data_IF_158747523823
#
_entry.id   IF_158747523823
#
_cell.length_a   1.000
_cell.length_b   1.000
_cell.length_c   1.000
_cell.angle_alpha   90.00
_cell.angle_beta   90.00
_cell.angle_gamma   90.00
#
_symmetry.space_group_name_H-M   'P 1'
#
loop_
_entity.id
_entity.type
_entity.pdbx_description
1 polymer ?
#
# COMPACT_ATOMS: atom_id res chain seq x y z
N UNK A 1 -25.48 8.89 12.35
CA UNK A 1 -25.10 8.67 10.70
C UNK A 1 -24.06 9.59 10.96
N UNK A 2 -22.66 9.25 10.58
CA UNK A 2 -21.53 10.12 10.64
C UNK A 2 -21.97 11.26 9.32
N UNK A 3 -21.50 12.46 8.78
CA UNK A 3 -21.77 13.38 8.35
C UNK A 3 -21.06 13.13 6.51
N UNK A 4 -21.31 13.04 5.81
CA UNK A 4 -20.61 12.32 4.81
C UNK A 4 -19.38 14.36 4.16
N UNK A 5 -18.50 13.56 4.36
CA UNK A 5 -17.38 14.74 3.77
C UNK A 5 -17.85 15.12 2.12
N UNK A 6 -17.70 16.01 2.11
CA UNK A 6 -17.76 17.34 0.70
C UNK A 6 -16.71 16.80 -0.06
N UNK A 7 -15.39 16.95 0.88
CA UNK A 7 -14.07 16.70 0.36
C UNK A 7 -13.78 15.14 -0.39
N UNK A 8 -13.05 15.46 -1.19
CA UNK A 8 -12.60 14.24 -2.29
C UNK A 8 -11.79 13.44 -1.01
N UNK A 9 -12.13 11.88 -1.06
CA UNK A 9 -11.02 11.09 -0.27
C UNK A 9 -10.02 10.40 -1.26
N UNK A 10 -8.92 10.47 -0.98
CA UNK A 10 -8.17 9.76 -1.81
C UNK A 10 -6.84 8.58 -0.76
N UNK A 11 -6.89 7.95 -1.43
CA UNK A 11 -6.28 6.21 -1.20
C UNK A 11 -5.13 6.16 -2.07
N UNK A 12 -4.07 5.90 -1.31
CA UNK A 12 -3.02 5.46 -1.91
C UNK A 12 -2.66 4.09 -1.30
N UNK A 13 -2.80 3.27 -2.03
CA UNK A 13 -3.05 1.80 -2.08
C UNK A 13 -1.41 1.15 -2.38
N UNK A 14 -0.24 0.29 -1.92
CA UNK A 14 0.42 -0.31 -2.25
C UNK A 14 0.23 -1.65 -1.76
N UNK A 15 1.87 -2.48 -2.00
CA UNK A 15 1.95 -3.98 -1.65
C UNK A 15 3.03 -4.64 -0.94
N UNK A 16 3.48 -5.20 0.09
CA UNK A 16 4.28 -5.60 0.40
C UNK A 16 4.59 -7.07 0.37
N UNK A 17 5.52 -7.78 -0.39
CA UNK A 17 5.29 -9.27 -0.73
C UNK A 17 4.46 -9.72 -1.73
N UNK A 18 4.13 -11.03 -1.90
CA UNK A 18 3.75 -11.82 -3.34
C UNK A 18 2.81 -12.33 -2.89
N UNK A 19 1.61 -12.49 -4.10
CA UNK A 19 0.36 -13.87 -3.60
C UNK A 19 1.06 -15.20 -4.27
N UNK A 20 2.06 -15.03 -4.50
CA UNK A 20 2.03 -16.56 -4.74
C UNK A 20 2.48 -17.89 -3.63
N UNK A 21 1.76 -19.12 -3.92
CA UNK A 21 2.00 -19.92 -3.43
C UNK A 21 2.90 -21.14 -3.63
N UNK A 22 2.93 -21.27 -5.15
CA UNK A 22 2.97 -22.41 -5.72
C UNK A 22 3.72 -21.69 -7.01
N UNK A 23 4.90 -22.80 -7.56
CA UNK A 23 6.10 -22.49 -8.81
C UNK A 23 5.06 -23.11 -9.69
N UNK A 24 5.73 -23.22 -10.87
CA UNK A 24 4.91 -23.43 -12.23
C UNK A 24 4.90 -24.93 -12.48
N UNK A 25 5.45 -25.51 -11.53
CA UNK A 25 5.34 -27.16 -11.56
C UNK A 25 4.20 -27.58 -10.60
N UNK A 26 3.49 -26.94 -9.80
CA UNK A 26 2.94 -27.09 -8.78
C UNK A 26 3.22 -27.67 -7.21
N UNK A 27 4.55 -27.06 -7.17
CA UNK A 27 5.15 -27.12 -6.03
C UNK A 27 4.85 -26.16 -4.91
N UNK A 28 4.77 -26.14 -3.62
CA UNK A 28 4.12 -25.19 -2.69
C UNK A 28 6.21 -24.83 -2.30
N UNK A 29 5.53 -23.37 -2.52
CA UNK A 29 7.37 -22.53 -2.13
C UNK A 29 7.07 -21.32 -1.25
N UNK A 30 5.55 -21.35 -0.22
CA UNK A 30 5.73 -20.22 0.49
C UNK A 30 6.59 -20.36 1.77
N UNK A 31 7.72 -19.36 1.90
CA UNK A 31 8.72 -19.38 2.47
C UNK A 31 10.13 -19.61 1.81
N UNK A 32 10.58 -20.25 0.51
CA UNK A 32 11.49 -20.02 0.22
C UNK A 32 12.25 -18.57 -0.18
N UNK A 33 13.56 -19.07 -0.78
CA UNK A 33 13.76 -17.60 -1.01
C UNK A 33 13.11 -16.94 -2.62
N UNK A 34 12.95 -15.52 -2.18
CA UNK A 34 12.28 -14.80 -3.36
C UNK A 34 10.88 -14.80 -2.51
N UNK A 35 10.24 -15.47 -1.75
CA UNK A 35 8.75 -16.35 -1.82
C UNK A 35 8.48 -15.87 -0.47
N UNK A 36 8.05 -14.84 -0.35
CA UNK A 36 7.08 -14.17 1.10
C UNK A 36 6.21 -14.90 1.54
N UNK A 37 6.54 -15.33 3.74
CA UNK A 37 5.51 -16.08 4.07
C UNK A 37 3.71 -15.22 3.90
N UNK A 38 4.20 -13.68 4.14
CA UNK A 38 3.30 -12.99 3.71
C UNK A 38 3.10 -11.95 2.45
N UNK A 39 1.59 -11.91 2.76
CA UNK A 39 1.13 -10.99 1.57
C UNK A 39 0.59 -9.51 2.82
N UNK A 40 1.32 -8.02 2.29
CA UNK A 40 0.47 -6.80 2.75
C UNK A 40 -0.05 -6.39 2.08
N UNK A 41 -1.12 -5.98 2.47
CA UNK A 41 -1.85 -4.54 1.50
C UNK A 41 -1.97 -3.54 2.24
N UNK A 42 -1.47 -2.37 1.95
CA UNK A 42 -1.81 -1.56 2.65
C UNK A 42 -2.47 -0.06 1.92
N UNK A 43 -2.89 0.86 2.76
CA UNK A 43 -3.59 2.29 2.36
C UNK A 43 -2.95 3.47 2.79
N UNK A 44 -2.32 4.44 2.43
CA UNK A 44 -2.75 5.80 3.30
C UNK A 44 -3.92 6.53 3.22
N UNK A 45 -4.94 6.96 3.63
CA UNK A 45 -5.97 7.92 3.43
C UNK A 45 -5.31 9.44 3.74
N UNK A 46 -6.03 10.20 2.78
CA UNK A 46 -5.96 11.24 2.78
C UNK A 46 -7.03 12.46 1.91
N UNK A 47 -7.32 13.74 2.44
CA UNK A 47 -8.23 14.72 1.86
C UNK A 47 -7.12 15.57 1.86
N UNK A 48 -5.66 15.64 1.45
CA UNK A 48 -5.09 16.70 1.44
C UNK A 48 -3.60 16.31 1.07
N UNK A 49 -3.64 15.94 -0.17
CA UNK A 49 -2.73 14.78 -0.65
C UNK A 49 -1.60 15.73 -1.16
N UNK A 50 -1.84 17.19 -1.31
CA UNK A 50 -0.93 18.40 -1.53
C UNK A 50 0.22 18.17 -0.45
N UNK A 51 -0.28 18.29 0.42
CA UNK A 51 0.74 18.71 1.93
C UNK A 51 1.14 17.36 1.95
N UNK A 52 1.13 16.17 1.94
CA UNK A 52 1.62 15.06 1.45
C UNK A 52 3.02 15.16 0.58
N UNK A 53 2.35 15.30 -0.34
CA UNK A 53 3.59 15.46 -1.56
C UNK A 53 4.81 16.79 -1.65
N UNK A 54 4.51 18.34 -0.61
CA UNK A 54 5.26 19.02 -0.34
C UNK A 54 6.02 18.40 0.98
N UNK A 55 5.40 17.18 1.86
CA UNK A 55 6.35 17.11 3.02
C UNK A 55 7.58 16.00 2.48
N UNK A 56 7.56 14.98 1.08
CA UNK A 56 8.04 14.55 0.96
C UNK A 56 9.17 15.26 -0.21
N UNK A 57 8.78 16.34 -0.63
CA UNK A 57 9.64 17.12 -1.14
C UNK A 57 10.64 18.03 -0.72
N UNK A 58 10.59 18.19 0.28
CA UNK A 58 10.97 18.99 1.29
C UNK A 58 12.27 18.23 2.50
N UNK A 59 12.11 17.06 2.13
CA UNK A 59 12.88 15.67 2.03
C UNK A 59 13.89 15.73 1.44
N UNK A 60 13.26 15.70 0.16
CA UNK A 60 14.09 15.06 -1.07
C UNK A 60 15.51 16.23 -1.52
N UNK A 61 14.56 17.81 -1.06
CA UNK A 61 15.65 19.10 -1.09
C UNK A 61 16.31 18.88 -0.62
N UNK A 62 16.16 18.49 1.05
CA UNK A 62 17.14 18.40 2.29
C UNK A 62 18.06 17.66 2.11
N UNK A 63 17.96 15.97 1.50
CA UNK A 63 18.60 15.05 1.35
C UNK A 63 19.59 15.63 -0.09
N UNK A 64 19.52 16.32 -1.03
CA UNK A 64 19.94 16.83 -2.34
C UNK A 64 20.64 17.60 -1.71
N UNK A 65 21.00 18.55 -0.81
CA UNK A 65 21.44 19.70 -0.69
C UNK A 65 22.78 18.76 0.66
N UNK A 66 22.69 18.09 0.76
CA UNK A 66 23.76 17.30 2.27
C UNK A 66 24.55 16.75 1.58
N UNK A 67 25.98 17.36 2.05
CA UNK A 67 27.40 17.01 1.32
C UNK A 67 27.59 15.66 2.03
N UNK A 68 27.13 15.76 3.18
CA UNK A 68 27.55 14.01 3.68
C UNK A 68 27.07 12.88 3.44
N UNK A 69 25.84 13.36 2.20
CA UNK A 69 24.91 12.32 1.79
C UNK A 69 25.57 12.11 0.29
N UNK A 70 26.49 13.20 -0.43
CA UNK A 70 26.76 13.08 -1.65
C UNK A 70 27.37 12.08 -2.39
N UNK A 71 27.72 11.22 -1.15
CA UNK A 71 28.61 10.14 -1.71
C UNK A 71 28.22 8.88 -1.66
N UNK A 72 27.14 8.50 -1.29
CA UNK A 72 26.28 7.63 -1.39
C UNK A 72 26.03 6.83 -2.24
N UNK A 73 26.11 5.64 -3.13
CA UNK A 73 26.34 5.48 -4.92
C UNK A 73 24.81 5.20 -5.03
N UNK A 74 23.84 5.19 -3.98
CA UNK A 74 21.87 4.54 -4.26
C UNK A 74 21.52 6.10 -4.29
N UNK A 75 22.07 7.19 -4.05
CA UNK A 75 21.25 8.02 -3.80
C UNK A 75 20.66 9.12 -4.65
N UNK A 76 21.20 9.08 -5.36
CA UNK A 76 20.41 9.50 -7.02
C UNK A 76 19.04 8.33 -7.11
N UNK A 77 19.32 7.60 -7.11
CA UNK A 77 17.50 7.17 -7.13
C UNK A 77 16.68 6.79 -6.04
N UNK A 78 17.61 6.93 -4.38
CA UNK A 78 16.49 7.43 -3.57
C UNK A 78 16.07 8.88 -3.86
N UNK A 79 16.32 9.64 -4.45
CA UNK A 79 16.18 10.96 -5.05
C UNK A 79 14.93 10.89 -6.00
N UNK A 80 15.01 9.93 -6.61
CA UNK A 80 14.10 10.09 -8.44
C UNK A 80 12.63 9.70 -7.58
N UNK A 81 12.93 8.58 -6.02
CA UNK A 81 11.54 7.69 -5.74
C UNK A 81 12.09 6.97 -4.74
N UNK A 82 11.76 7.48 -3.38
CA UNK A 82 11.77 7.07 -2.43
C UNK A 82 11.45 5.45 -2.09
N UNK A 83 11.89 4.64 -1.89
CA UNK A 83 11.71 3.03 -1.81
C UNK A 83 12.16 2.23 -0.45
N UNK A 84 11.62 2.21 0.85
CA UNK A 84 11.87 1.52 2.37
C UNK A 84 13.04 0.61 1.80
N UNK A 85 13.16 -0.05 0.50
CA UNK A 85 13.64 -1.44 0.53
C UNK A 85 15.16 -1.20 0.16
N UNK A 86 15.26 -0.42 -0.80
CA UNK A 86 16.55 0.04 -1.44
C UNK A 86 17.48 1.33 -0.88
N UNK A 87 16.73 2.21 -0.42
CA UNK A 87 16.91 3.28 0.39
C UNK A 87 18.17 2.85 1.69
N UNK A 88 19.25 3.79 1.73
CA UNK A 88 20.48 3.54 2.81
C UNK A 88 19.66 4.15 3.87
N UNK A 89 19.98 3.79 5.02
CA UNK A 89 19.52 4.00 6.58
C UNK A 89 19.51 5.57 6.95
N UNK A 90 20.51 6.30 5.96
CA UNK A 90 20.14 8.01 6.48
C UNK A 90 19.54 8.20 5.83
N UNK A 91 18.42 7.87 4.55
CA UNK A 91 17.89 8.83 3.77
C UNK A 91 16.66 7.81 4.45
N UNK A 92 16.75 6.79 5.01
CA UNK A 92 15.04 6.21 5.40
C UNK A 92 14.82 7.19 6.76
N UNK A 93 16.15 7.35 7.72
CA UNK A 93 15.79 7.52 8.56
C UNK A 93 15.02 9.31 8.34
N UNK A 94 15.35 9.95 7.53
CA UNK A 94 14.98 11.37 7.29
C UNK A 94 13.65 11.15 6.73
N UNK A 95 13.05 10.04 5.52
CA UNK A 95 12.13 10.06 5.32
C UNK A 95 10.78 9.83 6.10
N UNK A 96 11.41 8.50 7.20
CA UNK A 96 10.31 8.14 8.35
C UNK A 96 10.34 9.77 9.27
N UNK A 97 11.27 10.31 10.00
CA UNK A 97 10.82 11.69 10.30
C UNK A 97 10.42 12.44 9.72
N UNK A 98 10.06 12.57 8.54
CA UNK A 98 8.98 13.37 7.66
C UNK A 98 7.89 12.85 7.75
N UNK A 99 7.02 11.45 7.84
CA UNK A 99 5.86 10.78 7.57
C UNK A 99 4.98 10.90 8.82
N UNK A 100 5.92 10.80 9.86
CA UNK A 100 5.19 10.89 11.15
C UNK A 100 4.74 12.62 11.43
N UNK A 101 5.06 13.62 10.73
CA UNK A 101 4.58 14.67 11.13
C UNK A 101 3.77 14.79 9.60
N UNK A 102 3.73 14.19 8.91
CA UNK A 102 2.22 14.22 7.52
C UNK A 102 0.84 13.75 8.01
N UNK A 103 0.01 14.47 7.79
CA UNK A 103 -1.46 14.72 7.95
C UNK A 103 -2.31 13.18 7.32
N UNK A 104 -2.38 12.24 7.77
CA UNK A 104 -2.93 11.23 6.92
C UNK A 104 -3.32 9.78 8.40
N UNK A 105 -4.06 9.05 7.75
CA UNK A 105 -4.41 7.49 8.33
C UNK A 105 -3.73 6.77 7.48
N UNK A 106 -3.04 5.63 8.14
CA UNK A 106 -2.92 4.20 7.45
C UNK A 106 -4.26 3.13 7.85
N UNK A 107 -3.92 1.85 7.08
CA UNK A 107 -4.57 0.67 7.11
C UNK A 107 -4.01 -0.42 6.74
N UNK A 108 -3.60 -1.13 7.13
CA UNK A 108 -2.71 -2.30 7.01
C UNK A 108 -3.42 -3.67 7.27
N UNK A 109 -3.30 -4.49 5.86
CA UNK A 109 -3.89 -6.00 6.16
C UNK A 109 -2.56 -7.02 6.01
N UNK A 110 -2.28 -7.44 6.94
CA UNK A 110 -1.46 -9.04 6.97
C UNK A 110 -2.34 -9.96 6.77
N UNK A 111 -1.58 -10.50 5.68
CA UNK A 111 -2.52 -11.97 4.85
C UNK A 111 -1.18 -13.08 5.07
N UNK A 112 -1.19 -13.72 6.17
CA UNK A 112 -0.53 -15.05 6.18
C UNK A 112 -0.59 -16.48 5.15
N UNK A 113 0.04 -16.82 4.26
CA UNK A 113 0.07 -17.74 3.02
C UNK A 113 0.36 -18.94 3.85
N UNK A 114 -0.81 -19.26 4.25
CA UNK A 114 -1.63 -21.13 4.62
C UNK A 114 -1.96 -21.75 3.59
N UNK A 115 -1.28 -22.80 3.13
CA UNK A 115 -1.31 -23.47 2.28
C UNK A 115 -3.00 -24.33 2.01
N UNK A 116 -3.19 -24.98 3.38
CA UNK A 116 -4.59 -25.48 3.32
C UNK A 116 -5.70 -24.37 2.97
N UNK A 117 -5.65 -23.31 3.69
CA UNK A 117 -6.53 -22.40 3.72
C UNK A 117 -6.56 -21.94 2.39
N UNK A 118 -5.64 -21.45 1.61
CA UNK A 118 -5.42 -21.12 0.15
C UNK A 118 -6.05 -21.97 -0.44
N UNK A 119 -5.60 -23.36 -0.38
CA UNK A 119 -6.67 -24.47 -1.59
C UNK A 119 -7.96 -24.54 -1.27
N UNK A 120 -8.46 -24.63 0.27
CA UNK A 120 -10.14 -25.01 0.28
C UNK A 120 -10.69 -23.35 -0.06
N UNK A 121 -10.08 -22.15 0.61
CA UNK A 121 -11.43 -21.13 0.00
C UNK A 121 -10.55 -20.12 -1.19
N UNK A 122 -9.39 -20.85 -1.99
CA UNK A 122 -8.95 -19.89 -3.22
C UNK A 122 -8.72 -20.44 -3.77
N UNK A 123 -9.10 -22.07 -3.95
CA UNK A 123 -9.31 -23.11 -5.40
C UNK A 123 -7.60 -22.75 -5.70
N UNK A 124 -6.97 -23.02 -5.61
CA UNK A 124 -5.68 -22.28 -5.75
C UNK A 124 -5.29 -21.11 -6.14
N UNK A 125 -6.10 -20.25 -6.70
CA UNK A 125 -6.12 -19.14 -7.71
C UNK A 125 -5.68 -17.57 -7.00
N UNK A 126 -4.52 -17.39 -7.34
CA UNK A 126 -3.68 -16.04 -6.73
C UNK A 126 -4.60 -14.89 -6.74
N UNK A 127 -5.31 -14.88 -7.79
CA UNK A 127 -6.10 -13.71 -7.85
C UNK A 127 -7.63 -13.40 -7.09
N UNK A 128 -8.09 -14.44 -6.54
CA UNK A 128 -9.08 -14.37 -5.73
C UNK A 128 -8.13 -14.24 -4.30
N UNK A 129 -7.56 -14.67 -3.94
CA UNK A 129 -7.17 -14.56 -2.80
C UNK A 129 -6.21 -13.17 -2.41
N UNK A 130 -5.91 -12.16 -3.48
CA UNK A 130 -5.58 -10.98 -3.91
C UNK A 130 -7.24 -10.56 -3.57
N UNK A 131 -8.00 -10.27 -4.64
CA UNK A 131 -9.04 -9.95 -4.59
C UNK A 131 -9.96 -9.98 -3.49
N UNK A 132 -9.95 -11.24 -2.73
CA UNK A 132 -10.70 -11.15 -1.07
C UNK A 132 -9.97 -10.06 -0.33
N UNK A 133 -8.13 -10.01 -0.15
CA UNK A 133 -7.76 -9.15 0.51
C UNK A 133 -8.11 -7.53 0.51
N UNK A 134 -8.09 -6.81 -1.34
CA UNK A 134 -8.58 -5.91 -1.61
C UNK A 134 -10.14 -5.77 -0.99
N UNK A 135 -10.99 -6.48 -1.10
CA UNK A 135 -12.72 -6.35 -0.92
C UNK A 135 -11.96 -6.29 1.00
N UNK A 136 -11.67 -7.43 1.49
CA UNK A 136 -12.26 -6.54 3.02
C UNK A 136 -10.77 -5.60 3.57
N UNK A 137 -9.92 -5.10 2.85
CA UNK A 137 -9.01 -3.56 3.68
C UNK A 137 -10.12 -2.46 2.42
N UNK A 138 -10.77 -2.74 1.78
CA UNK A 138 -11.80 -1.45 1.51
C UNK A 138 -13.43 -1.71 1.85
N UNK A 139 -13.70 -2.67 2.56
CA UNK A 139 -14.84 -2.72 3.17
C UNK A 139 -15.25 -1.81 4.67
N UNK A 140 -16.56 -1.30 4.08
CA UNK A 140 -16.87 0.06 5.40
C UNK A 140 -15.67 1.29 5.38
N UNK A 141 -15.53 1.50 3.87
CA UNK A 141 -14.66 3.12 3.78
C UNK A 141 -15.21 3.76 2.84
N UNK A 142 -15.75 3.72 1.67
CA UNK A 142 -16.22 4.10 0.68
C UNK A 142 -17.29 4.77 0.65
N UNK A 143 -18.31 4.68 2.05
CA UNK A 143 -19.35 5.40 1.92
C UNK A 143 -19.31 6.63 2.69
N UNK A 144 -18.43 6.81 3.48
CA UNK A 144 -17.20 7.87 4.37
C UNK A 144 -17.49 9.32 3.73
N UNK A 145 -17.15 9.01 2.33
CA UNK A 145 -17.11 9.98 1.26
C UNK A 145 -18.05 10.43 0.13
N UNK A 146 -18.39 11.89 -0.44
CA UNK A 146 -18.76 11.70 -1.66
C UNK A 146 -17.87 11.20 -2.78
N UNK A 147 -16.44 11.70 -2.72
CA UNK A 147 -15.75 11.38 -4.31
C UNK A 147 -14.72 10.79 -3.17
N UNK A 148 -14.50 9.25 -3.82
CA UNK A 148 -13.06 8.58 -3.48
C UNK A 148 -12.56 8.43 -5.16
N UNK A 149 -10.77 8.22 -4.69
CA UNK A 149 -9.81 8.67 -5.53
C UNK A 149 -8.78 7.44 -4.99
N UNK A 150 -8.87 6.12 -5.77
CA UNK A 150 -7.64 5.24 -5.06
C UNK A 150 -6.96 4.88 -6.42
N UNK A 151 -5.64 5.53 -5.80
CA UNK A 151 -4.48 5.49 -6.25
C UNK A 151 -3.37 4.19 -5.95
N UNK A 152 -3.55 3.33 -6.96
CA UNK A 152 -2.45 2.53 -6.78
C UNK A 152 -1.26 2.20 -7.41
N UNK A 153 -0.12 1.52 -6.67
CA UNK A 153 1.02 1.40 -7.51
C UNK A 153 1.17 0.55 -8.49
N UNK A 154 1.24 0.62 -9.40
CA UNK A 154 1.96 -0.03 -10.88
C UNK A 154 3.46 -0.51 -11.09
N UNK A 155 3.77 -1.39 -11.03
CA UNK A 155 4.98 -2.21 -10.95
C UNK A 155 5.01 -2.87 -11.95
N UNK A 156 5.88 -2.31 -13.22
CA UNK A 156 6.19 -2.84 -14.68
C UNK A 156 5.16 -2.59 -15.13
N UNK A 157 4.78 -3.58 -16.53
CA UNK A 157 3.72 -3.43 -17.28
C UNK A 157 2.40 -3.97 -17.25
N UNK A 158 2.50 -4.75 -15.76
CA UNK A 158 1.26 -5.34 -15.48
C UNK A 158 0.16 -4.58 -14.89
N UNK A 159 -0.77 -4.04 -15.82
CA UNK A 159 -1.78 -3.36 -15.26
C UNK A 159 -2.87 -3.70 -13.67
N UNK A 160 -3.18 -4.47 -13.37
CA UNK A 160 -3.83 -5.08 -12.70
C UNK A 160 -5.25 -4.30 -11.97
N UNK A 161 -5.86 -3.07 -12.92
CA UNK A 161 -7.02 -2.14 -13.06
C UNK A 161 -8.09 -2.86 -13.13
N UNK A 162 -8.44 -3.63 -14.03
CA UNK A 162 -10.17 -4.47 -13.97
C UNK A 162 -9.99 -5.38 -12.87
N UNK A 163 -8.89 -5.93 -12.16
CA UNK A 163 -9.30 -7.36 -11.31
C UNK A 163 -9.43 -6.20 -10.01
N UNK A 164 -8.80 -4.84 -9.76
CA UNK A 164 -9.18 -4.00 -8.79
C UNK A 164 -10.36 -3.46 -8.72
N UNK A 165 -10.90 -2.94 -9.22
CA UNK A 165 -11.90 -2.24 -10.05
C UNK A 165 -13.35 -2.95 -9.40
N UNK A 166 -13.12 -4.49 -9.72
CA UNK A 166 -14.29 -5.57 -9.57
C UNK A 166 -13.98 -6.11 -8.11
N UNK A 167 -12.38 -6.07 -7.39
CA UNK A 167 -12.71 -6.22 -5.74
C UNK A 167 -13.25 -5.15 -5.13
N UNK A 168 -12.90 -3.83 -5.71
CA UNK A 168 -13.77 -2.55 -4.82
C UNK A 168 -15.29 -3.01 -5.12
N UNK A 169 -15.90 -3.42 -6.08
CA UNK A 169 -17.23 -3.38 -6.61
C UNK A 169 -17.88 -4.05 -5.81
N UNK A 170 -16.44 -5.13 -5.54
CA UNK A 170 -17.32 -6.60 -4.73
C UNK A 170 -17.53 -6.25 -2.63
N UNK A 171 -16.29 -5.10 -2.48
CA UNK A 171 -16.36 -4.30 -1.26
C UNK A 171 -17.51 -3.51 -0.99
N UNK A 172 -17.73 -2.58 -2.20
CA UNK A 172 -19.07 -2.13 -2.13
C UNK A 172 -20.31 -2.49 -2.16
N UNK A 173 -20.63 -4.06 -2.75
CA UNK A 173 -22.11 -4.51 -2.37
C UNK A 173 -21.72 -5.00 -1.68
N UNK A 174 -20.95 -5.46 -0.58
CA UNK A 174 -20.89 -6.62 0.31
C UNK A 174 -21.36 -5.58 1.78
N UNK A 175 -20.75 -4.39 1.47
CA UNK A 175 -21.52 -3.00 2.50
C UNK A 175 -22.91 -2.92 2.40
N UNK A 176 -23.54 -2.59 0.84
CA UNK A 176 -25.25 -2.91 0.69
C UNK A 176 -25.61 -3.84 1.64
N UNK A 177 -25.57 -4.74 1.01
CA UNK A 177 -26.14 -5.96 1.54
C UNK A 177 -26.26 -6.15 2.67
N UNK A 178 -24.77 -5.75 3.53
CA UNK A 178 -25.04 -5.82 5.28
C UNK A 178 -25.52 -4.99 5.94
N UNK A 179 -25.99 -3.46 5.31
CA UNK A 179 -26.62 -2.41 5.85
C UNK A 179 -27.84 -2.09 5.61
N UNK A 180 -28.01 -3.15 4.56
CA UNK A 180 -29.23 -2.56 3.34
C UNK A 180 -29.63 -1.50 2.82
N UNK A 181 -28.38 -0.58 2.37
CA UNK A 181 -28.40 0.65 1.70
C UNK A 181 -27.62 0.61 0.98
N UNK A 182 -27.75 1.65 -0.06
CA UNK A 182 -26.64 2.27 -0.99
C UNK A 182 -25.48 2.72 -1.26
N UNK A 183 -24.30 3.32 -1.70
CA UNK A 183 -23.40 3.90 -1.71
C UNK A 183 -24.13 4.89 -2.84
N UNK A 184 -23.52 5.96 -2.40
CA UNK A 184 -24.00 7.11 -3.15
C UNK A 184 -22.41 7.63 -3.52
N UNK A 185 -21.27 7.37 -2.80
CA UNK A 185 -20.26 7.92 -3.18
C UNK A 185 -19.74 7.27 -5.03
N UNK A 186 -18.95 8.07 -5.63
CA UNK A 186 -18.27 8.22 -6.66
C UNK A 186 -16.88 7.70 -6.48
N UNK A 187 -16.20 6.65 -6.84
CA UNK A 187 -15.11 6.03 -6.60
C UNK A 187 -14.02 6.08 -8.00
N UNK A 188 -13.61 6.68 -8.38
CA UNK A 188 -12.50 6.88 -8.87
C UNK A 188 -11.10 5.93 -8.93
N UNK A 189 -10.91 5.06 -9.30
CA UNK A 189 -9.91 3.76 -9.67
C UNK A 189 -8.11 4.46 -10.39
N UNK A 190 -7.34 4.51 -10.17
CA UNK A 190 -6.14 5.37 -11.12
C UNK A 190 -4.89 4.59 -10.92
N UNK A 191 -4.58 3.86 -11.78
CA UNK A 191 -2.74 3.43 -11.72
C UNK A 191 -2.02 4.56 -12.08
N UNK A 192 -0.80 4.20 -11.14
CA UNK A 192 0.13 5.18 -11.43
C UNK A 192 1.03 4.56 -10.43
N UNK A 193 2.37 5.30 -10.62
CA UNK A 193 4.10 4.96 -10.20
C UNK A 193 4.11 5.63 -9.16
N UNK A 194 4.81 5.13 -8.34
CA UNK A 194 5.69 5.86 -7.08
C UNK A 194 6.29 7.30 -7.63
N UNK A 195 7.26 7.01 -8.47
CA UNK A 195 8.06 8.19 -9.32
C UNK A 195 6.60 9.35 -9.38
N UNK A 196 5.38 8.98 -10.16
CA UNK A 196 4.55 9.67 -10.38
C UNK A 196 3.84 10.66 -9.27
N UNK A 197 3.52 9.72 -8.53
CA UNK A 197 2.36 10.19 -6.83
C UNK A 197 3.31 9.84 -5.82
N UNK A 198 4.30 10.93 -5.43
CA UNK A 198 4.79 10.46 -3.77
C UNK A 198 4.30 9.88 -3.00
N UNK A 199 2.21 9.90 -2.68
CA UNK A 199 1.62 9.77 -1.64
C UNK A 199 2.26 7.49 -1.77
N UNK A 200 2.71 7.02 -3.18
CA UNK A 200 2.56 5.55 -3.21
C UNK A 200 4.02 5.48 -2.35
N UNK A 201 5.18 6.47 -1.85
CA UNK A 201 6.04 6.08 -1.10
C UNK A 201 5.83 6.24 0.00
N UNK A 202 5.18 7.07 0.49
CA UNK A 202 4.89 6.61 1.81
C UNK A 202 4.16 5.34 2.61
N UNK A 203 3.25 4.97 1.84
CA UNK A 203 2.37 3.57 2.22
C UNK A 203 3.66 2.31 1.64
N UNK A 204 4.42 2.51 1.24
CA UNK A 204 5.64 1.91 0.80
C UNK A 204 6.55 1.88 2.05
N UNK A 205 6.93 2.99 2.54
CA UNK A 205 7.54 2.87 3.83
C UNK A 205 6.66 2.11 5.14
N UNK A 206 5.46 2.43 5.09
CA UNK A 206 4.60 2.08 6.30
C UNK A 206 4.69 0.34 5.95
N UNK A 207 4.57 -0.39 5.14
CA UNK A 207 4.69 -1.26 4.62
C UNK A 207 5.63 -1.97 4.56
N UNK A 208 6.38 -1.72 4.63
CA UNK A 208 8.02 -1.96 4.76
C UNK A 208 8.54 -2.53 6.02
N UNK A 209 7.70 -0.92 6.92
CA UNK A 209 8.23 -0.93 8.38
C UNK A 209 7.50 -2.32 9.12
N UNK A 210 6.05 -2.26 8.54
CA UNK A 210 4.76 -3.92 9.11
C UNK A 210 6.19 -5.21 8.97
N UNK A 211 6.37 -5.39 7.52
CA UNK A 211 7.09 -6.51 7.18
C UNK A 211 8.15 -7.10 7.79
N UNK A 212 8.97 -5.99 8.13
CA UNK A 212 10.35 -6.16 8.90
C UNK A 212 9.86 -6.51 10.38
N UNK A 213 8.53 -6.19 11.17
CA UNK A 213 8.15 -6.43 11.86
C UNK A 213 7.70 -7.65 12.27
N UNK A 214 7.08 -8.18 11.15
CA UNK A 214 6.08 -9.14 11.30
C UNK A 214 7.21 -10.62 10.68
N UNK A 215 8.50 -10.15 9.82
CA UNK A 215 9.52 -11.61 8.88
C UNK A 215 10.98 -11.23 9.81
N UNK A 216 10.86 -10.46 10.53
CA UNK A 216 12.05 -10.24 10.86
C UNK A 216 12.37 -10.10 12.70
N UNK A 217 11.43 -9.55 13.43
CA UNK A 217 11.49 -9.14 14.73
C UNK A 217 11.63 -7.44 15.01
N UNK A 218 12.18 -6.76 13.86
CA UNK A 218 12.15 -5.80 13.76
C UNK A 218 11.39 -4.71 14.20
N UNK A 219 10.76 -4.51 15.30
CA UNK A 219 10.05 -3.57 15.43
C UNK A 219 10.09 -1.94 15.69
N UNK A 220 11.36 -1.56 15.34
CA UNK A 220 11.94 -0.49 15.12
C UNK A 220 11.16 0.64 14.40
N UNK A 221 11.11 0.57 13.16
CA UNK A 221 10.14 1.33 12.50
C UNK A 221 8.81 1.17 12.75
N UNK A 222 8.44 -0.03 12.88
CA UNK A 222 6.59 0.08 12.97
C UNK A 222 6.37 1.06 14.62
N UNK A 223 7.42 0.47 15.18
CA UNK A 223 6.92 1.38 16.78
C UNK A 223 7.28 2.39 16.64
N UNK A 224 7.61 3.69 15.63
CA UNK A 224 8.16 4.66 14.91
C UNK A 224 7.00 5.61 14.60
N UNK A 225 6.72 4.67 13.30
CA UNK A 225 5.42 5.18 12.45
C UNK A 225 3.73 5.13 13.39
#
# INVERSE_FOLDING_TARGET
MKRIQEKTTCFFLDESGDPTFYDRSGNYIVGTEGVSKILILGFIKTTDPKFIRKGLENVRVSISSDKYLAGIPSLDKSLLSFHAKDDCNEVRERVFKAIIKLDFSAEIFVARKVQNLFNATYHRNENEFYDDLITRLFQNKLHLAKNNEIYFSVRGTKVRQAPLEHAIQKAVRAFETKWNTKIESETKIIPQSPLGEPCLQVIDYINWAVQRAFIKGDERYYKFV
#
